data_IF_409753124615
#
_entry.id   IF_409753124615
#
_cell.length_a   1.000
_cell.length_b   1.000
_cell.length_c   1.000
_cell.angle_alpha   90.00
_cell.angle_beta   90.00
_cell.angle_gamma   90.00
#
_symmetry.space_group_name_H-M   'P 1'
#
loop_
_entity.id
_entity.type
_entity.pdbx_description
1 polymer ?
#
# COMPACT_ATOMS: atom_id res chain seq x y z
N UNK A 1 19.61 16.70 0.47
CA UNK A 1 19.39 17.72 0.74
C UNK A 1 20.11 18.95 -0.90
N UNK A 2 19.77 18.82 -2.01
CA UNK A 2 20.01 19.55 -2.99
C UNK A 2 19.27 19.52 -4.11
N UNK A 3 18.39 18.36 -3.93
CA UNK A 3 17.44 18.63 -5.28
C UNK A 3 16.20 19.76 -5.23
N UNK A 4 16.22 20.13 -6.28
CA UNK A 4 14.83 20.88 -6.90
C UNK A 4 13.72 20.44 -6.59
N UNK A 5 12.48 20.97 -5.63
CA UNK A 5 11.71 20.14 -5.31
C UNK A 5 10.41 20.83 -5.86
N UNK A 6 9.07 20.01 -6.46
CA UNK A 6 8.12 20.22 -6.66
C UNK A 6 7.34 20.98 -5.84
N UNK A 7 7.57 20.38 -4.50
CA UNK A 7 6.80 21.22 -3.15
C UNK A 7 7.28 23.21 -3.05
N UNK A 8 8.44 23.20 -3.24
CA UNK A 8 8.91 24.32 -3.53
C UNK A 8 8.60 25.37 -4.30
N UNK A 9 8.02 24.82 -5.46
CA UNK A 9 7.43 25.61 -6.76
C UNK A 9 6.15 25.68 -6.57
N UNK A 10 5.33 24.27 -5.60
CA UNK A 10 4.17 24.83 -5.22
C UNK A 10 3.93 25.87 -4.37
N UNK A 11 5.00 25.92 -3.32
CA UNK A 11 4.54 26.73 -2.32
C UNK A 11 4.81 28.47 -2.54
N UNK A 12 5.61 28.59 -4.00
CA UNK A 12 5.86 29.62 -4.37
C UNK A 12 4.72 30.03 -5.69
N UNK A 13 3.68 29.41 -5.94
CA UNK A 13 2.33 28.93 -6.80
C UNK A 13 1.43 29.50 -6.45
N UNK A 14 1.21 29.24 -4.40
CA UNK A 14 0.06 29.40 -3.49
C UNK A 14 0.47 31.03 -3.40
N UNK A 15 1.52 31.59 -3.67
CA UNK A 15 1.74 33.27 -3.48
C UNK A 15 1.25 33.83 -4.48
N UNK A 16 0.61 33.41 -5.84
CA UNK A 16 0.79 34.03 -6.94
C UNK A 16 -0.94 33.78 -7.29
N UNK A 17 -1.69 32.61 -7.30
CA UNK A 17 -3.14 31.82 -7.18
C UNK A 17 -3.49 30.93 -6.21
N UNK A 18 -4.77 30.76 -5.97
CA UNK A 18 -5.26 29.88 -5.51
C UNK A 18 -5.00 28.78 -5.85
N UNK A 19 -4.63 27.48 -4.69
CA UNK A 19 -4.16 25.63 -5.34
C UNK A 19 -5.06 25.42 -4.00
N UNK A 20 -6.06 24.45 -4.35
CA UNK A 20 -6.77 23.81 -4.32
C UNK A 20 -6.43 22.11 -3.86
N UNK A 21 -6.47 21.79 -2.62
CA UNK A 21 -6.10 20.10 -2.02
C UNK A 21 -7.16 19.44 -2.55
N UNK A 22 -7.41 17.94 -3.19
CA UNK A 22 -8.42 17.59 -3.97
C UNK A 22 -8.59 16.22 -2.88
N UNK A 23 -9.55 16.32 -2.22
CA UNK A 23 -9.50 15.26 -1.37
C UNK A 23 -10.14 13.81 -1.93
N UNK A 24 -9.01 12.87 -2.06
CA UNK A 24 -8.98 11.53 -3.11
C UNK A 24 -9.97 10.68 -2.50
N UNK A 25 -10.99 10.07 -3.04
CA UNK A 25 -11.83 9.08 -2.87
C UNK A 25 -11.31 7.37 -2.95
N UNK A 26 -11.76 6.88 -1.69
CA UNK A 26 -11.09 5.36 -1.99
C UNK A 26 -9.60 4.99 -1.19
N UNK A 27 -9.31 4.46 -1.64
CA UNK A 27 -7.75 3.98 -0.69
C UNK A 27 -6.57 3.92 -1.57
N UNK A 28 -5.50 4.50 -0.78
CA UNK A 28 -4.02 4.53 -1.28
C UNK A 28 -3.59 3.40 -0.68
N UNK A 29 -2.70 3.01 -1.40
CA UNK A 29 -1.16 1.90 -1.13
C UNK A 29 -0.11 2.83 -1.22
N UNK A 30 0.81 2.87 0.10
CA UNK A 30 2.14 3.27 0.04
C UNK A 30 2.98 2.51 -0.20
N UNK A 31 3.41 2.56 -1.54
CA UNK A 31 4.25 1.28 -2.02
C UNK A 31 5.51 1.75 -2.13
N UNK A 32 6.04 3.07 -1.75
CA UNK A 32 7.10 3.43 -0.87
C UNK A 32 7.71 3.27 -0.20
N UNK A 33 6.96 2.48 0.70
CA UNK A 33 7.14 1.80 2.14
C UNK A 33 7.16 0.01 2.04
N UNK A 34 8.20 -0.25 3.00
CA UNK A 34 8.14 -1.85 2.60
C UNK A 34 7.27 -2.80 3.29
N UNK A 35 6.42 -1.78 4.31
CA UNK A 35 5.26 -2.62 5.13
C UNK A 35 3.89 -2.51 4.02
N UNK A 36 4.12 -0.98 3.61
CA UNK A 36 2.83 -0.81 2.89
C UNK A 36 3.14 -1.29 1.27
N UNK A 37 3.75 -1.75 0.73
CA UNK A 37 3.86 -2.58 -0.13
C UNK A 37 3.46 -4.15 -0.31
N UNK A 38 4.04 -4.34 1.19
CA UNK A 38 3.67 -5.60 1.05
C UNK A 38 2.10 -5.92 1.70
N UNK A 39 1.44 -4.88 2.05
CA UNK A 39 -0.26 -4.68 2.41
C UNK A 39 -0.58 -4.48 0.78
N UNK A 40 -0.39 -4.01 0.18
CA UNK A 40 -0.67 -3.79 -0.89
C UNK A 40 -0.49 -5.28 -2.14
N UNK A 41 0.07 -5.48 -2.02
CA UNK A 41 0.43 -7.43 -2.30
C UNK A 41 -0.40 -8.22 -1.73
N UNK A 42 -0.72 -8.34 -0.51
CA UNK A 42 -1.39 -9.22 0.30
C UNK A 42 -3.42 -8.76 -0.05
N UNK A 43 -3.65 -7.35 -0.67
CA UNK A 43 -4.60 -7.14 -0.11
C UNK A 43 -5.20 -7.28 -2.26
N UNK A 44 -4.76 -6.75 -2.98
CA UNK A 44 -4.84 -7.25 -4.66
C UNK A 44 -4.42 -8.78 -4.34
N UNK A 45 -3.86 -9.77 -3.87
CA UNK A 45 -3.82 -10.76 -4.43
C UNK A 45 -4.87 -11.49 -4.01
N UNK A 46 -5.45 -11.34 -2.76
CA UNK A 46 -7.14 -11.56 -2.34
C UNK A 46 -8.26 -11.46 -3.11
N UNK A 47 -7.83 -10.26 -3.93
CA UNK A 47 -8.90 -9.67 -5.23
C UNK A 47 -8.66 -10.33 -6.26
N UNK A 48 -7.62 -10.79 -6.74
CA UNK A 48 -7.64 -12.16 -7.86
C UNK A 48 -8.54 -12.56 -8.39
N UNK A 49 -8.75 -12.90 -9.69
CA UNK A 49 -10.28 -13.40 -9.97
C UNK A 49 -10.15 -14.60 -9.93
N UNK A 50 -8.30 -15.12 -10.61
CA UNK A 50 -8.17 -16.78 -10.61
C UNK A 50 -7.96 -17.46 -9.38
N UNK A 51 -6.60 -16.31 -8.09
CA UNK A 51 -6.18 -17.13 -7.46
C UNK A 51 -6.48 -16.57 -6.08
N UNK A 52 -7.46 -15.80 -5.95
CA UNK A 52 -8.05 -14.56 -4.91
C UNK A 52 -8.80 -15.79 -3.81
N UNK A 53 -9.36 -16.62 -3.99
CA UNK A 53 -10.04 -18.12 -3.03
C UNK A 53 -8.50 -18.47 -2.02
N UNK A 54 -8.00 -19.36 -2.84
CA UNK A 54 -7.25 -20.18 -2.80
C UNK A 54 -6.06 -19.49 -2.03
N UNK A 55 -5.27 -18.43 -2.36
CA UNK A 55 -4.70 -17.03 -1.87
C UNK A 55 -5.28 -16.96 -0.71
N UNK A 56 -6.42 -16.56 0.21
CA UNK A 56 -7.03 -16.01 1.08
C UNK A 56 -7.01 -17.27 1.49
N UNK A 57 -7.74 -18.23 1.67
CA UNK A 57 -7.57 -19.81 2.53
C UNK A 57 -6.41 -20.24 2.98
N UNK A 58 -4.73 -19.97 1.66
CA UNK A 58 -4.01 -19.71 2.52
C UNK A 58 -3.44 -19.08 3.28
N UNK A 59 -3.58 -17.81 3.20
CA UNK A 59 -3.03 -16.55 4.36
C UNK A 59 -4.10 -16.90 5.68
N UNK A 60 -6.06 -17.33 5.37
CA UNK A 60 -5.98 -17.42 6.95
C UNK A 60 -5.80 -18.77 7.30
N UNK A 61 -5.16 -19.89 6.64
CA UNK A 61 -4.35 -20.87 7.14
C UNK A 61 -3.37 -20.72 7.69
N UNK A 62 -2.73 -19.81 7.14
CA UNK A 62 -1.15 -19.21 7.78
C UNK A 62 -1.28 -18.52 9.39
N UNK A 63 -2.19 -17.51 9.11
CA UNK A 63 -2.32 -16.54 10.44
C UNK A 63 -3.21 -17.42 11.59
N UNK A 64 -3.76 -18.56 11.41
CA UNK A 64 -4.37 -19.42 12.66
C UNK A 64 -3.39 -19.77 14.14
N UNK A 65 -3.57 -19.64 14.97
CA UNK A 65 -3.25 -19.62 16.00
C UNK A 65 -3.36 -20.95 16.63
N UNK A 66 -4.12 -21.68 16.06
CA UNK A 66 -4.36 -23.33 16.44
C UNK A 66 -4.19 -24.34 15.79
N UNK A 67 -3.24 -23.66 14.52
CA UNK A 67 -2.62 -24.72 13.70
C UNK A 67 -0.87 -24.27 13.76
N UNK A 68 -0.05 -25.14 14.14
CA UNK A 68 1.29 -25.52 14.11
C UNK A 68 1.86 -24.87 13.00
N UNK A 69 2.69 -23.30 12.58
CA UNK A 69 3.06 -22.85 11.20
C UNK A 69 3.46 -23.71 10.50
N UNK A 70 3.59 -24.20 9.41
CA UNK A 70 4.50 -25.03 9.16
C UNK A 70 5.97 -24.12 8.18
N UNK A 71 5.25 -22.94 8.61
CA UNK A 71 6.99 -21.85 8.15
C UNK A 71 8.08 -22.60 9.36
N UNK A 72 8.51 -23.07 8.75
CA UNK A 72 10.16 -22.82 9.43
C UNK A 72 10.74 -22.08 8.97
N UNK A 73 11.42 -20.95 9.86
CA UNK A 73 12.51 -19.94 9.34
C UNK A 73 13.80 -20.42 8.93
N UNK A 74 13.68 -20.40 7.43
CA UNK A 74 15.07 -20.35 6.45
C UNK A 74 16.04 -19.50 6.91
#
# INVERSE_FOLDING_TARGET
GGEIQLTDAIDMLMKIETVEAFHMSGRAHDCGDKLGYLKAIVEYSMRDENLGTDFTSFVTELVNPKKASHLKAV
#
